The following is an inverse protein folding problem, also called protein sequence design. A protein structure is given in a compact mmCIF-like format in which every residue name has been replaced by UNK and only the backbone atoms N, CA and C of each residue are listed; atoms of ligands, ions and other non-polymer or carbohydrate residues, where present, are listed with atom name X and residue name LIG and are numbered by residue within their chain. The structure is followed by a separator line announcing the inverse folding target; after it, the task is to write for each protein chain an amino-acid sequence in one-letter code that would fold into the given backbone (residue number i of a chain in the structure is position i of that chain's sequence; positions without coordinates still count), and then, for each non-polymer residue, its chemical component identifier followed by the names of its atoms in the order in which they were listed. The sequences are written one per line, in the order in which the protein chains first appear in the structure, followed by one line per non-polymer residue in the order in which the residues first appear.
data_IF_932890532297
#
_entry.id   IF_932890532297
#
_cell.length_a   1.000
_cell.length_b   1.000
_cell.length_c   1.000
_cell.angle_alpha   90.00
_cell.angle_beta   90.00
_cell.angle_gamma   90.00
#
_symmetry.space_group_name_H-M   'P 1'
#
loop_
_entity.id
_entity.type
_entity.pdbx_description
1 polymer ?
#
# COMPACT_ATOMS: atom_id res chain seq x y z
N UNK A 1 -8.03 8.22 14.50
CA UNK A 1 -7.54 7.75 13.28
C UNK A 1 -6.64 8.05 13.01
N UNK A 2 -5.43 7.76 12.64
CA UNK A 2 -4.33 8.24 11.97
C UNK A 2 -4.03 7.54 10.50
N UNK A 3 -3.69 8.06 9.49
CA UNK A 3 -3.59 7.49 7.98
C UNK A 3 -2.43 8.01 7.99
N UNK A 4 -1.37 7.11 7.25
CA UNK A 4 0.06 7.39 6.77
C UNK A 4 -0.28 7.65 5.67
N UNK A 5 -0.02 8.57 5.00
CA UNK A 5 0.65 8.68 3.48
C UNK A 5 2.15 9.46 3.07
N UNK A 6 2.21 8.47 1.67
CA UNK A 6 4.06 8.71 1.50
C UNK A 6 4.35 7.88 0.00
N UNK A 7 5.32 8.12 -0.35
CA UNK A 7 5.62 7.43 -1.79
C UNK A 7 5.91 5.80 -1.36
N UNK A 8 5.52 4.75 -2.93
CA UNK A 8 6.50 3.66 -2.59
C UNK A 8 7.72 3.69 -2.11
N UNK A 9 7.91 2.87 -0.91
CA UNK A 9 9.69 2.71 -0.52
C UNK A 9 9.96 3.96 0.72
N UNK A 10 8.87 4.93 0.72
CA UNK A 10 9.28 5.87 1.90
C UNK A 10 9.33 5.17 3.72
N UNK A 11 8.59 3.90 3.40
CA UNK A 11 8.53 3.39 5.17
C UNK A 11 7.79 3.58 5.51
N UNK A 12 6.60 3.78 5.30
CA UNK A 12 5.13 4.18 6.01
C UNK A 12 4.38 2.83 6.40
N UNK A 13 5.18 1.63 6.22
CA UNK A 13 4.93 -0.04 6.89
C UNK A 13 5.69 0.39 8.00
N UNK A 14 6.75 0.54 7.87
CA UNK A 14 7.69 0.75 9.04
C UNK A 14 7.11 1.88 10.53
N UNK A 15 6.61 2.73 9.67
CA UNK A 15 6.39 4.05 10.81
C UNK A 15 5.16 3.60 11.29
N UNK A 16 3.82 2.71 10.51
CA UNK A 16 2.63 2.10 10.99
C UNK A 16 2.98 1.64 12.41
N UNK A 17 3.87 0.33 12.23
CA UNK A 17 4.38 -0.16 13.25
C UNK A 17 4.76 -0.27 14.28
N UNK A 18 5.69 1.16 14.31
CA UNK A 18 6.42 1.38 15.59
C UNK A 18 5.34 2.87 16.42
N UNK A 19 4.67 3.29 15.48
CA UNK A 19 3.19 3.86 15.95
C UNK A 19 2.37 3.32 16.47
N UNK A 20 2.23 2.07 15.89
CA UNK A 20 1.06 1.57 16.67
C UNK A 20 1.05 0.87 17.96
N UNK A 21 2.80 0.26 18.12
CA UNK A 21 2.96 -0.29 19.17
C UNK A 21 3.54 0.89 20.23
N UNK A 22 3.93 1.81 19.85
CA UNK A 22 3.93 3.64 20.81
C UNK A 22 3.09 4.21 21.51
N UNK A 23 1.91 4.03 20.45
CA UNK A 23 0.27 4.08 21.12
C UNK A 23 -0.61 2.96 21.59
N UNK A 24 -0.20 1.95 21.85
CA UNK A 24 -1.42 0.63 21.90
C UNK A 24 -2.15 0.36 21.32
N UNK A 25 -2.00 1.08 19.72
CA UNK A 25 -3.31 1.07 19.05
C UNK A 25 -3.02 -0.08 17.88
N UNK A 26 -4.41 -0.39 16.97
CA UNK A 26 -3.90 -1.34 15.98
C UNK A 26 -3.21 -0.89 14.94
N UNK A 27 -2.73 -1.70 14.00
CA UNK A 27 -2.05 -1.32 12.97
C UNK A 27 -2.54 -1.76 11.47
N UNK A 28 -3.53 -1.46 10.72
CA UNK A 28 -3.68 -1.57 9.18
C UNK A 28 -2.63 -1.45 8.20
N UNK A 29 -2.74 -2.85 7.24
CA UNK A 29 -1.48 -2.67 6.25
C UNK A 29 -2.42 -2.50 5.32
N UNK A 30 -1.96 -1.97 4.02
CA UNK A 30 -2.57 -2.38 2.43
C UNK A 30 -2.10 -3.47 2.36
N UNK A 31 -3.09 -4.12 1.55
CA UNK A 31 -2.53 -5.53 0.80
C UNK A 31 -2.47 -5.42 -0.52
N UNK A 32 -0.93 -5.39 -0.71
CA UNK A 32 -0.36 -4.98 -2.14
C UNK A 32 0.25 -6.69 -2.37
N UNK A 33 0.60 -7.37 -1.51
CA UNK A 33 1.69 -8.87 -2.13
C UNK A 33 0.58 -9.84 -3.17
N UNK A 34 -0.54 -10.05 -2.97
CA UNK A 34 -1.19 -10.81 -3.95
C UNK A 34 -1.65 -10.23 -5.03
N UNK A 35 -1.69 -9.22 -5.28
CA UNK A 35 -2.62 -8.40 -6.17
C UNK A 35 -2.22 -8.74 -8.18
N UNK A 36 -3.25 -9.78 -8.57
CA UNK A 36 -2.43 -10.35 -9.93
C UNK A 36 -2.27 -8.89 -10.67
N UNK A 37 -2.76 -7.81 -10.61
CA UNK A 37 -2.85 -6.95 -11.87
C UNK A 37 -1.49 -6.17 -11.81
N UNK A 38 -0.67 -5.95 -10.47
CA UNK A 38 0.33 -5.34 -10.16
C UNK A 38 1.60 -5.63 -11.19
N UNK A 39 1.94 -7.17 -12.02
CA UNK A 39 2.48 -7.29 -12.69
C UNK A 39 2.28 -6.76 -14.16
N UNK A 40 1.13 -7.12 -14.24
CA UNK A 40 0.58 -6.41 -15.82
C UNK A 40 0.26 -4.95 -15.83
N UNK A 41 0.74 -3.87 -14.73
CA UNK A 41 0.95 -2.66 -14.56
C UNK A 41 2.29 -2.46 -14.63
N UNK A 42 2.91 -3.49 -14.44
CA UNK A 42 4.45 -3.14 -14.73
C UNK A 42 4.58 -3.60 -15.88
N UNK A 43 4.35 -4.12 -16.76
CA UNK A 43 4.23 -4.66 -18.44
C UNK A 43 3.99 -3.39 -18.90
N UNK A 44 2.41 -2.69 -19.07
CA UNK A 44 1.86 -2.19 -19.73
C UNK A 44 1.05 -0.59 -19.04
N UNK A 45 1.53 -0.08 -18.16
CA UNK A 45 1.28 1.10 -16.94
C UNK A 45 -0.29 1.53 -17.88
N UNK A 46 -0.35 2.26 -19.43
CA UNK A 46 -1.01 2.67 -20.40
C UNK A 46 -2.60 2.06 -20.20
N UNK A 47 -2.12 0.55 -20.57
CA UNK A 47 -3.06 -0.07 -20.70
C UNK A 47 -3.62 -1.00 -19.39
N UNK A 48 -3.00 -0.42 -18.16
CA UNK A 48 -3.62 -1.51 -16.60
C UNK A 48 -3.66 -0.64 -16.06
N UNK A 49 -3.25 0.57 -16.06
CA UNK A 49 -3.55 1.64 -15.02
C UNK A 49 -4.78 1.88 -14.76
N UNK A 50 -5.83 1.54 -14.90
CA UNK A 50 -7.03 1.40 -14.72
C UNK A 50 -7.71 0.48 -14.06
N UNK A 51 -6.97 -0.65 -14.25
CA UNK A 51 -7.57 -2.28 -13.52
C UNK A 51 -7.15 -1.79 -12.30
N UNK A 52 -5.80 -1.73 -12.28
CA UNK A 52 -4.97 -1.38 -11.08
C UNK A 52 -5.68 -0.41 -10.33
N UNK A 53 -6.17 1.01 -10.59
CA UNK A 53 -6.76 1.28 -9.37
C UNK A 53 -8.03 1.02 -9.03
N UNK A 54 -9.34 -0.31 -9.71
CA UNK A 54 -10.44 -0.57 -9.84
C UNK A 54 -10.04 -1.71 -8.53
N UNK A 55 -9.13 -2.25 -8.25
CA UNK A 55 -8.50 -3.76 -7.49
C UNK A 55 -8.39 -3.25 -6.00
N UNK A 56 -7.81 -1.65 -5.88
CA UNK A 56 -7.59 -1.15 -4.78
C UNK A 56 -8.99 -0.17 -4.39
#
# INVERSE_FOLDING_TARGET
MIVLSGTIGAGKTSLTTMLAEHLGSNAYYESVDDNPILPLFYDDPKRYGFLLQNYF
#
